data_IF_482335984009
#
_entry.id   IF_482335984009
#
_cell.length_a   1.000
_cell.length_b   1.000
_cell.length_c   1.000
_cell.angle_alpha   90.00
_cell.angle_beta   90.00
_cell.angle_gamma   90.00
#
_symmetry.space_group_name_H-M   'P 1'
#
loop_
_entity.id
_entity.type
_entity.pdbx_description
1 polymer ?
#
# COMPACT_ATOMS: atom_id res chain seq x y z
N UNK A 1 10.98 5.99 7.62
CA UNK A 1 9.94 7.24 7.86
C UNK A 1 8.81 7.15 7.51
N UNK A 2 7.43 7.42 8.11
CA UNK A 2 6.21 7.65 7.61
C UNK A 2 5.73 9.36 7.45
N UNK A 3 5.02 9.49 6.20
CA UNK A 3 4.21 10.93 5.71
C UNK A 3 2.85 10.45 5.17
N UNK A 4 1.79 11.20 5.57
CA UNK A 4 0.08 11.31 4.91
C UNK A 4 0.24 12.58 4.58
N UNK A 5 -0.10 13.03 3.26
CA UNK A 5 -0.79 13.83 2.76
C UNK A 5 -1.93 14.21 2.63
N UNK A 6 -2.60 14.62 3.61
CA UNK A 6 -3.93 15.36 3.64
C UNK A 6 -4.35 16.48 3.53
N UNK A 7 -5.87 17.08 2.78
CA UNK A 7 -6.10 18.04 1.94
C UNK A 7 -7.18 18.05 1.31
N UNK A 8 -7.56 19.30 0.95
CA UNK A 8 -8.95 19.51 -0.01
C UNK A 8 -8.78 18.86 -1.29
N UNK A 9 -9.64 18.85 -1.98
CA UNK A 9 -10.25 18.24 -3.53
C UNK A 9 -8.88 19.04 -4.37
N UNK A 10 -8.21 18.59 -5.38
CA UNK A 10 -7.82 19.53 -5.92
C UNK A 10 -6.45 20.03 -5.75
N UNK A 11 -5.98 20.01 -4.40
CA UNK A 11 -4.71 20.71 -3.59
C UNK A 11 -3.71 19.74 -3.84
N UNK A 12 -3.50 19.04 -5.36
CA UNK A 12 -2.30 18.62 -5.85
C UNK A 12 -1.52 16.99 -5.01
N UNK A 13 -1.96 16.90 -4.16
CA UNK A 13 -1.45 15.57 -3.48
C UNK A 13 -0.84 14.54 -4.67
N UNK A 14 -1.94 13.60 -5.02
CA UNK A 14 -1.58 13.13 -6.61
C UNK A 14 -0.54 13.51 -7.42
N UNK A 15 -0.16 14.49 -7.72
CA UNK A 15 0.72 15.24 -8.26
C UNK A 15 2.03 15.69 -7.77
N UNK A 16 1.96 15.96 -6.51
CA UNK A 16 3.21 15.51 -5.47
C UNK A 16 3.69 13.58 -5.41
N UNK A 17 2.83 13.47 -5.15
CA UNK A 17 3.32 12.11 -5.26
C UNK A 17 3.66 11.02 -6.62
N UNK A 18 3.46 11.73 -7.88
CA UNK A 18 4.11 11.23 -8.61
C UNK A 18 5.29 11.69 -9.09
N UNK A 19 5.63 13.39 -8.61
CA UNK A 19 6.82 13.82 -8.89
C UNK A 19 7.87 13.11 -7.66
N UNK A 20 7.15 13.23 -6.35
CA UNK A 20 8.06 12.60 -5.59
C UNK A 20 8.65 10.72 -6.29
N UNK A 21 8.26 9.66 -6.63
CA UNK A 21 7.99 8.64 -6.79
C UNK A 21 8.98 8.64 -8.41
N UNK A 22 8.72 9.79 -9.32
CA UNK A 22 9.71 10.04 -10.34
C UNK A 22 11.63 10.37 -10.03
N UNK A 23 10.95 11.50 -8.88
CA UNK A 23 12.56 11.83 -8.45
C UNK A 23 13.23 10.86 -8.00
N UNK A 24 12.53 10.02 -6.87
CA UNK A 24 13.24 9.13 -5.98
C UNK A 24 13.73 7.95 -6.53
N UNK A 25 13.18 6.90 -8.03
CA UNK A 25 13.71 6.58 -8.56
C UNK A 25 14.55 6.86 -9.88
N UNK A 26 15.30 8.46 -10.48
CA UNK A 26 16.29 8.95 -10.56
C UNK A 26 17.30 9.18 -10.02
N UNK A 27 16.84 9.28 -8.51
CA UNK A 27 18.38 9.15 -7.31
C UNK A 27 18.40 7.93 -7.22
N UNK A 28 17.75 6.50 -7.73
CA UNK A 28 18.00 5.78 -7.29
C UNK A 28 18.24 4.74 -6.40
N UNK A 29 16.67 5.27 -6.08
CA UNK A 29 15.96 4.48 -4.55
C UNK A 29 14.90 2.66 -5.55
N UNK A 30 14.82 2.19 -4.57
CA UNK A 30 13.57 1.50 -4.94
C UNK A 30 12.18 1.45 -4.38
N UNK A 31 11.26 1.72 -5.18
CA UNK A 31 10.39 2.82 -5.76
C UNK A 31 9.16 1.68 -5.73
N UNK A 32 8.02 1.45 -4.44
CA UNK A 32 7.19 0.73 -4.94
C UNK A 32 5.75 2.05 -5.26
N UNK A 33 5.46 2.13 -6.38
CA UNK A 33 4.33 3.09 -6.20
C UNK A 33 2.72 2.37 -6.54
N UNK A 34 2.26 2.78 -5.71
CA UNK A 34 0.39 2.51 -5.82
C UNK A 34 -0.09 3.72 -6.23
N UNK A 35 -0.49 3.93 -7.69
CA UNK A 35 -1.48 5.07 -7.87
C UNK A 35 -2.92 5.34 -7.55
N UNK A 36 -3.16 4.05 -6.73
CA UNK A 36 -4.77 3.87 -6.51
C UNK A 36 -4.54 2.93 -5.41
N UNK A 37 -5.02 3.16 -4.19
CA UNK A 37 -5.50 2.35 -3.20
C UNK A 37 -6.72 1.66 -3.51
N UNK A 38 -7.50 2.41 -4.01
CA UNK A 38 -8.83 1.87 -4.50
C UNK A 38 -8.95 0.58 -5.12
N UNK A 39 -7.66 0.54 -6.18
CA UNK A 39 -7.56 -0.34 -6.89
C UNK A 39 -7.76 -1.93 -6.21
N UNK A 40 -7.10 -1.78 -4.70
CA UNK A 40 -6.98 -2.75 -3.79
C UNK A 40 -8.08 -3.44 -3.21
N UNK A 41 -8.99 -2.22 -3.71
CA UNK A 41 -10.60 -2.67 -2.74
C UNK A 41 -11.83 -3.23 -3.54
N UNK A 42 -11.49 -3.14 -4.72
CA UNK A 42 -12.91 -3.30 -5.97
C UNK A 42 -12.07 -4.53 -7.11
N UNK A 43 -13.33 -5.59 -7.63
CA UNK A 43 -12.88 -6.63 -8.23
C UNK A 43 -12.19 -7.27 -8.14
N UNK A 44 -11.84 -7.79 -7.06
CA UNK A 44 -11.19 -9.51 -6.75
C UNK A 44 -11.78 -10.51 -6.11
N UNK A 45 -11.40 -11.65 -6.66
CA UNK A 45 -11.97 -13.15 -6.53
C UNK A 45 -11.10 -12.86 -4.77
N UNK A 46 -12.42 -13.26 -3.88
CA UNK A 46 -11.80 -13.99 -2.58
C UNK A 46 -11.99 -15.34 -2.00
N UNK A 47 -11.20 -15.49 -1.35
CA UNK A 47 -11.43 -16.05 0.16
C UNK A 47 -10.55 -16.17 1.59
N UNK A 48 -11.07 -17.12 2.29
CA UNK A 48 -10.25 -16.34 4.03
C UNK A 48 -9.09 -17.55 3.96
N UNK A 49 -8.05 -16.84 4.28
CA UNK A 49 -6.86 -18.30 4.84
C UNK A 49 -7.24 -18.48 6.20
N UNK A 50 -7.24 -19.45 6.48
CA UNK A 50 -7.41 -20.17 7.73
C UNK A 50 -6.76 -20.30 8.79
N UNK A 51 -5.10 -19.65 8.01
CA UNK A 51 -4.04 -19.45 9.12
C UNK A 51 -4.10 -18.16 9.85
N UNK A 52 -4.11 -17.25 9.20
CA UNK A 52 -4.11 -15.98 9.32
C UNK A 52 -5.42 -15.68 9.94
N UNK A 53 -6.48 -15.89 9.20
CA UNK A 53 -8.21 -15.97 9.69
C UNK A 53 -8.39 -14.16 8.70
N UNK A 54 -7.42 -13.87 7.75
CA UNK A 54 -7.54 -12.84 6.87
C UNK A 54 -8.14 -13.25 5.51
N UNK A 55 -8.35 -12.20 4.92
CA UNK A 55 -9.09 -12.90 3.37
C UNK A 55 -7.99 -12.33 2.58
N UNK A 56 -7.96 -13.31 0.75
CA UNK A 56 -6.86 -13.15 0.09
C UNK A 56 -7.60 -12.70 -1.00
N UNK A 57 -6.95 -11.69 -1.64
CA UNK A 57 -7.49 -11.30 -2.55
C UNK A 57 -6.60 -11.58 -3.95
N UNK A 58 -6.16 -12.38 -4.50
CA UNK A 58 -5.51 -12.59 -5.69
C UNK A 58 -5.33 -11.57 -7.03
N UNK A 59 -6.17 -10.75 -7.35
CA UNK A 59 -6.03 -10.51 -8.68
C UNK A 59 -5.37 -8.55 -7.89
N UNK A 60 -5.73 -8.53 -6.56
CA UNK A 60 -5.31 -6.97 -6.09
C UNK A 60 -3.49 -7.91 -5.72
N UNK A 61 -2.87 -8.50 -5.19
CA UNK A 61 -1.82 -9.15 -5.00
C UNK A 61 -0.99 -9.34 -6.64
N UNK A 62 -1.72 -9.28 -7.47
CA UNK A 62 -1.06 -9.58 -8.65
C UNK A 62 -0.68 -8.07 -9.49
N UNK A 63 -1.75 -7.42 -8.71
CA UNK A 63 -1.53 -5.64 -9.09
C UNK A 63 -0.56 -5.54 -8.85
N UNK A 64 -0.53 -5.50 -7.18
CA UNK A 64 0.90 -5.06 -6.22
C UNK A 64 2.01 -5.61 -7.23
N UNK A 65 2.31 -6.43 -7.28
CA UNK A 65 3.21 -7.45 -7.81
C UNK A 65 4.13 -6.61 -9.51
N UNK A 66 2.88 -6.63 -9.96
CA UNK A 66 3.27 -5.55 -11.21
C UNK A 66 3.55 -4.28 -10.97
N UNK A 67 3.17 -3.36 -10.01
CA UNK A 67 3.44 -2.15 -9.78
C UNK A 67 4.89 -1.90 -8.65
N UNK A 68 5.09 -3.33 -8.32
CA UNK A 68 6.73 -3.49 -7.52
C UNK A 68 7.68 -3.86 -8.18
N UNK A 69 7.76 -4.62 -9.48
CA UNK A 69 8.75 -4.82 -10.72
C UNK A 69 8.51 -3.71 -11.73
N UNK A 70 7.46 -2.59 -11.66
CA UNK A 70 8.07 -2.08 -12.52
C UNK A 70 8.75 -0.35 -12.00
N UNK A 71 10.10 -0.85 -12.32
CA UNK A 71 11.32 0.07 -12.44
C UNK A 71 12.89 -0.71 -11.32
N UNK A 72 11.98 -1.88 -11.07
CA UNK A 72 12.68 -2.71 -10.07
C UNK A 72 13.22 -4.17 -10.59
N UNK A 73 12.90 -4.58 -11.84
CA UNK A 73 12.82 -5.31 -12.11
C UNK A 73 14.24 -7.00 -11.94
N UNK A 74 15.53 -5.62 -11.69
CA UNK A 74 16.70 -6.36 -11.49
C UNK A 74 16.57 -7.35 -10.16
N UNK A 75 16.06 -6.24 -9.02
CA UNK A 75 15.65 -6.53 -7.89
C UNK A 75 14.84 -8.25 -7.68
N UNK A 76 14.09 -8.43 -8.53
CA UNK A 76 13.41 -9.36 -8.89
C UNK A 76 14.13 -10.75 -9.60
N UNK A 77 14.59 -10.58 -10.56
CA UNK A 77 15.94 -11.22 -11.03
C UNK A 77 16.70 -11.98 -10.46
N UNK A 78 17.30 -11.05 -9.63
CA UNK A 78 18.40 -11.37 -8.39
C UNK A 78 18.70 -12.07 -7.36
N UNK A 79 17.15 -11.07 -7.08
CA UNK A 79 16.55 -11.71 -5.51
C UNK A 79 16.44 -13.00 -5.50
N UNK A 80 16.47 -13.85 -4.60
CA UNK A 80 16.34 -15.35 -4.03
C UNK A 80 15.75 -15.47 -2.92
N UNK A 81 14.53 -16.25 -3.27
CA UNK A 81 13.45 -16.92 -2.24
C UNK A 81 14.02 -17.93 -1.28
N UNK A 82 13.58 -18.32 -0.54
CA UNK A 82 13.93 -19.38 0.56
C UNK A 82 14.18 -20.57 -0.27
N UNK A 83 13.43 -21.29 -1.43
CA UNK A 83 13.70 -22.25 -2.03
C UNK A 83 14.43 -22.38 -3.15
N UNK A 84 15.23 -21.01 -3.08
CA UNK A 84 16.20 -20.93 -4.30
C UNK A 84 15.84 -20.58 -5.67
N UNK A 85 14.38 -20.30 -5.97
CA UNK A 85 13.87 -19.40 -7.17
C UNK A 85 13.70 -18.34 -7.08
N UNK A 86 14.23 -17.17 -8.03
CA UNK A 86 14.37 -15.86 -8.33
C UNK A 86 12.82 -15.42 -7.79
N UNK A 87 12.73 -14.26 -7.44
CA UNK A 87 11.01 -13.87 -7.15
C UNK A 87 10.63 -13.75 -8.73
N UNK A 88 11.23 -13.12 -9.39
CA UNK A 88 10.41 -13.17 -11.27
C UNK A 88 9.94 -14.59 -11.51
N UNK A 89 10.85 -15.32 -10.95
CA UNK A 89 10.59 -16.76 -11.23
C UNK A 89 9.19 -17.28 -10.50
N UNK A 90 8.97 -17.01 -8.92
CA UNK A 90 7.42 -17.18 -7.86
C UNK A 90 6.32 -16.37 -8.97
N UNK A 91 6.68 -15.21 -9.19
CA UNK A 91 5.48 -13.90 -9.62
C UNK A 91 5.10 -15.06 -10.73
N UNK A 92 6.25 -15.65 -11.90
CA UNK A 92 5.72 -16.37 -13.27
C UNK A 92 4.94 -17.23 -12.94
N UNK A 93 4.96 -18.18 -11.88
CA UNK A 93 4.44 -19.31 -11.79
C UNK A 93 3.02 -18.98 -11.02
N UNK A 94 3.11 -17.67 -10.26
CA UNK A 94 2.09 -17.99 -9.47
C UNK A 94 0.80 -16.99 -10.58
N UNK A 95 1.55 -16.77 -11.47
CA UNK A 95 0.50 -15.80 -12.95
C UNK A 95 -0.25 -16.92 -13.59
N UNK A 96 0.50 -18.17 -13.60
CA UNK A 96 0.10 -19.51 -14.62
C UNK A 96 -1.14 -20.21 -13.62
N UNK A 97 -0.84 -20.27 -12.15
CA UNK A 97 -1.58 -20.99 -11.72
C UNK A 97 -2.75 -19.83 -11.38
N UNK A 98 -2.80 -18.43 -11.20
CA UNK A 98 -3.84 -17.80 -11.07
C UNK A 98 -4.64 -17.72 -12.54
N UNK A 99 -4.22 -17.79 -13.81
CA UNK A 99 -4.93 -17.90 -14.85
C UNK A 99 -5.34 -19.37 -14.67
N UNK A 100 -4.48 -20.48 -14.58
CA UNK A 100 -5.24 -21.66 -14.64
C UNK A 100 -6.37 -22.14 -13.41
N UNK A 101 -6.27 -21.14 -12.51
CA UNK A 101 -7.60 -21.13 -11.50
C UNK A 101 -7.09 -22.48 -10.47
N UNK A 102 -6.43 -23.00 -10.55
CA UNK A 102 -5.97 -23.96 -9.44
C UNK A 102 -5.71 -24.16 -8.31
N UNK A 103 -4.85 -23.06 -8.13
CA UNK A 103 -4.19 -22.47 -6.25
C UNK A 103 -3.99 -20.94 -6.59
N UNK A 104 -5.31 -19.98 -6.30
CA UNK A 104 -5.28 -18.67 -6.25
C UNK A 104 -4.98 -17.84 -4.69
N UNK A 105 -4.64 -18.90 -3.98
CA UNK A 105 -3.85 -18.55 -3.04
C UNK A 105 -2.09 -18.22 -2.73
N UNK A 106 -1.47 -18.81 -3.73
CA UNK A 106 0.08 -18.85 -4.39
C UNK A 106 0.34 -17.08 -4.43
N UNK A 107 -0.41 -16.61 -5.55
CA UNK A 107 -0.32 -15.22 -6.15
C UNK A 107 -0.32 -14.10 -4.48
N UNK A 108 -1.50 -14.28 -3.66
CA UNK A 108 -1.05 -13.47 -2.52
C UNK A 108 0.24 -13.92 -1.41
N UNK A 109 0.54 -15.19 -1.50
CA UNK A 109 1.81 -15.63 -0.64
C UNK A 109 2.71 -15.10 -1.16
N UNK A 110 3.14 -15.68 -2.82
CA UNK A 110 4.53 -14.61 -3.23
C UNK A 110 4.10 -12.97 -3.27
N UNK A 111 3.06 -11.89 -3.21
CA UNK A 111 3.15 -10.79 -2.85
C UNK A 111 3.61 -10.42 -1.55
N UNK A 112 3.17 -11.16 -0.53
CA UNK A 112 3.62 -10.97 1.08
C UNK A 112 5.15 -11.48 1.18
N UNK A 113 5.28 -12.34 0.19
CA UNK A 113 7.08 -13.01 0.47
C UNK A 113 7.89 -11.75 -0.82
N UNK A 114 7.51 -11.27 -1.24
CA UNK A 114 7.73 -9.73 -2.02
C UNK A 114 8.20 -8.68 -1.39
N UNK A 115 7.00 -8.31 -0.24
CA UNK A 115 7.22 -7.40 0.97
C UNK A 115 8.34 -7.78 1.55
N UNK A 116 8.22 -9.02 2.26
CA UNK A 116 9.30 -9.46 2.87
C UNK A 116 10.61 -9.02 3.05
N UNK A 117 10.79 -9.86 1.46
CA UNK A 117 12.43 -9.44 0.65
C UNK A 117 12.79 -7.90 0.84
N UNK A 118 11.36 -6.98 0.18
CA UNK A 118 11.74 -5.32 0.31
C UNK A 118 12.32 -4.82 1.55
N UNK A 119 11.66 -5.35 2.70
CA UNK A 119 12.17 -5.21 4.19
C UNK A 119 13.52 -5.49 4.58
N UNK A 120 13.72 -6.51 4.11
CA UNK A 120 15.13 -7.06 4.18
C UNK A 120 16.22 -6.45 3.10
N UNK A 121 15.92 -6.34 2.11
CA UNK A 121 16.88 -4.88 1.41
C UNK A 121 16.76 -4.02 1.77
N UNK A 122 15.64 -3.13 2.34
CA UNK A 122 15.35 -1.70 2.97
C UNK A 122 17.06 -1.88 4.60
N UNK A 123 16.28 -3.11 5.03
CA UNK A 123 17.25 -3.57 6.67
C UNK A 123 18.83 -3.57 6.18
N UNK A 124 19.07 -3.89 5.23
CA UNK A 124 20.43 -5.04 4.95
C UNK A 124 20.37 -6.14 5.20
N UNK A 125 19.86 -6.62 5.67
CA UNK A 125 19.68 -8.16 6.27
C UNK A 125 19.60 -8.96 5.06
N UNK A 126 21.02 -9.62 5.08
CA UNK A 126 21.15 -10.20 4.46
C UNK A 126 22.56 -10.01 3.04
N UNK A 127 23.00 -9.02 3.40
CA UNK A 127 24.65 -9.09 3.18
C UNK A 127 25.85 -8.86 3.94
N UNK A 128 26.32 -10.06 4.37
CA UNK A 128 27.49 -10.78 4.96
C UNK A 128 28.63 -9.62 4.81
N UNK A 129 28.40 -8.55 4.29
CA UNK A 129 29.36 -7.87 4.51
C UNK A 129 28.56 -6.49 5.67
N UNK A 130 29.52 -6.49 6.74
CA UNK A 130 28.85 -5.34 7.77
C UNK A 130 29.27 -3.78 7.57
N UNK A 131 28.61 -3.61 6.48
CA UNK A 131 28.61 -1.80 6.03
C UNK A 131 27.87 -1.47 7.32
N UNK A 132 28.58 -0.20 7.31
CA UNK A 132 28.13 0.72 7.80
C UNK A 132 26.81 1.46 7.35
N UNK A 133 25.52 1.81 8.29
CA UNK A 133 24.20 2.75 8.03
C UNK A 133 24.28 3.30 6.54
N UNK A 134 25.11 3.90 5.53
CA UNK A 134 25.33 4.77 4.86
C UNK A 134 24.68 3.28 3.36
N UNK A 135 25.43 2.48 3.77
CA UNK A 135 25.02 1.38 2.63
C UNK A 135 23.63 0.60 2.81
N UNK A 136 22.60 1.40 3.41
CA UNK A 136 21.40 0.72 3.39
C UNK A 136 20.83 1.39 2.02
N UNK A 137 19.92 0.07 1.40
CA UNK A 137 19.54 0.82 0.15
C UNK A 137 17.94 1.24 0.39
N UNK A 138 18.20 2.33 -0.08
CA UNK A 138 17.06 3.30 -0.11
C UNK A 138 15.39 3.06 -0.45
N UNK A 139 14.34 2.57 0.16
CA UNK A 139 13.38 1.91 -0.42
C UNK A 139 12.26 3.14 -0.06
N UNK A 140 11.44 3.03 -1.09
CA UNK A 140 10.50 4.29 -1.16
C UNK A 140 8.79 3.45 -1.32
N UNK A 141 8.10 3.55 -0.55
CA UNK A 141 6.63 3.39 -0.76
C UNK A 141 5.69 4.46 -0.65
N UNK A 142 5.07 4.34 -2.01
CA UNK A 142 4.30 5.77 -2.16
C UNK A 142 2.97 5.09 -2.57
N UNK A 143 1.80 5.43 -1.84
CA UNK A 143 0.78 5.02 -2.07
C UNK A 143 -0.82 6.35 -1.64
N UNK A 144 -1.19 6.41 -3.38
CA UNK A 144 -2.10 7.39 -3.49
C UNK A 144 -3.34 6.50 -3.36
N UNK A 145 -4.69 7.90 -2.75
CA UNK A 145 -5.63 7.49 -2.32
C UNK A 145 -5.68 6.36 -0.99
N UNK A 146 -4.70 6.58 -0.02
CA UNK A 146 -4.08 5.32 1.35
C UNK A 146 -5.48 5.43 2.03
N UNK A 147 -6.52 6.44 2.13
CA UNK A 147 -7.49 5.94 2.89
C UNK A 147 -8.23 5.28 2.37
N UNK A 148 -8.62 4.35 1.19
CA UNK A 148 -8.96 3.52 0.82
C UNK A 148 -8.92 2.17 1.48
N UNK A 149 -7.33 1.89 2.20
CA UNK A 149 -6.72 0.63 2.79
C UNK A 149 -7.07 0.76 3.82
N UNK A 150 -7.66 1.77 4.47
CA UNK A 150 -8.71 1.60 5.52
C UNK A 150 -10.28 1.62 5.78
N UNK A 151 -10.67 1.91 4.79
CA UNK A 151 -11.97 1.71 4.53
C UNK A 151 -13.03 0.30 4.10
N UNK A 152 -13.86 0.13 3.88
CA UNK A 152 -15.16 -1.13 3.40
C UNK A 152 -14.02 -1.26 1.65
N UNK A 153 -14.27 -2.56 1.57
CA UNK A 153 -14.31 -3.26 -0.23
C UNK A 153 -15.13 -3.45 -0.72
N UNK A 154 -15.73 -3.94 -1.93
CA UNK A 154 -16.79 -4.04 -2.56
C UNK A 154 -17.12 -5.32 -2.34
N UNK A 155 -16.12 -6.20 -1.40
CA UNK A 155 -16.30 -8.12 -1.27
C UNK A 155 -17.14 -7.98 0.12
N UNK A 156 -17.75 -8.92 0.00
CA UNK A 156 -18.98 -9.41 1.30
C UNK A 156 -18.60 -10.89 1.62
N UNK A 157 -19.10 -10.97 2.84
CA UNK A 157 -18.87 -12.69 3.40
C UNK A 157 -20.47 -12.73 4.05
N UNK A 158 -21.14 -13.82 3.92
CA UNK A 158 -22.26 -14.49 4.37
C UNK A 158 -22.40 -14.47 5.85
N UNK A 159 -22.90 -13.60 6.68
CA UNK A 159 -22.71 -13.73 8.05
C UNK A 159 -24.03 -14.60 8.23
N UNK A 160 -24.96 -14.37 7.81
CA UNK A 160 -26.27 -15.64 7.79
C UNK A 160 -27.08 -15.93 6.39
N UNK A 161 -27.79 -16.75 5.91
CA UNK A 161 -28.47 -16.74 4.89
C UNK A 161 -29.03 -15.00 4.28
N UNK A 162 -29.49 -14.46 5.20
CA UNK A 162 -29.95 -13.27 4.49
C UNK A 162 -29.19 -11.67 5.16
N UNK A 163 -27.93 -12.00 5.80
CA UNK A 163 -27.43 -11.16 6.04
C UNK A 163 -25.78 -11.08 5.70
N UNK A 164 -25.53 -10.11 4.65
CA UNK A 164 -23.85 -9.82 4.39
C UNK A 164 -23.21 -8.79 5.29
N UNK A 165 -21.80 -9.81 5.83
CA UNK A 165 -21.33 -8.44 6.28
C UNK A 165 -20.18 -8.00 5.06
N UNK A 166 -19.57 -6.97 5.18
CA UNK A 166 -18.44 -6.42 4.32
C UNK A 166 -17.18 -6.67 4.75
N UNK A 167 -16.00 -7.20 3.72
CA UNK A 167 -14.62 -7.48 3.99
C UNK A 167 -14.27 -6.02 3.97
N UNK A 168 -13.92 -5.54 5.78
CA UNK A 168 -13.13 -4.18 4.94
C UNK A 168 -11.62 -4.50 4.69
N UNK A 169 -11.28 -3.53 3.74
CA UNK A 169 -9.65 -3.52 3.00
C UNK A 169 -8.56 -4.40 4.25
N UNK A 170 -8.99 -3.46 5.56
CA UNK A 170 -7.61 -4.01 6.52
C UNK A 170 -7.64 -5.46 6.69
N UNK A 171 -8.73 -6.15 6.78
CA UNK A 171 -9.08 -7.58 6.85
C UNK A 171 -8.15 -8.28 5.90
N UNK A 172 -8.04 -7.52 4.79
CA UNK A 172 -7.42 -8.67 3.38
C UNK A 172 -6.11 -8.49 3.80
N UNK A 173 -4.64 -9.91 3.55
CA UNK A 173 -3.68 -9.87 4.10
C UNK A 173 -3.01 -8.73 3.14
N UNK A 174 -3.05 -8.56 1.84
CA UNK A 174 -2.07 -7.79 1.29
C UNK A 174 -2.17 -6.25 1.36
N UNK A 175 -3.35 -5.72 1.95
CA UNK A 175 -3.46 -4.24 2.39
C UNK A 175 -3.24 -4.44 3.61
N UNK A 176 -3.54 -5.11 4.80
CA UNK A 176 -2.82 -5.38 5.74
C UNK A 176 -1.46 -5.25 5.70
N UNK A 177 -0.83 -5.28 4.95
CA UNK A 177 0.60 -5.65 5.12
C UNK A 177 1.19 -4.10 4.44
N UNK A 178 0.27 -4.02 3.31
CA UNK A 178 0.75 -2.37 2.49
C UNK A 178 0.37 -1.37 3.07
N UNK A 179 -0.64 -1.35 4.48
CA UNK A 179 -0.62 -0.39 5.42
C UNK A 179 -0.35 0.05 6.34
N UNK A 180 0.52 -1.55 6.98
CA UNK A 180 1.66 -1.48 8.11
C UNK A 180 2.91 -0.44 7.95
N UNK A 181 2.35 0.66 8.30
CA UNK A 181 3.32 1.49 7.62
C UNK A 181 4.34 1.70 9.24
N UNK A 182 4.51 0.86 10.39
CA UNK A 182 5.00 0.80 11.48
C UNK A 182 6.12 -0.39 10.90
N UNK A 183 5.60 -1.40 10.55
CA UNK A 183 6.49 -2.66 10.02
C UNK A 183 7.21 -2.43 8.96
N UNK A 184 6.99 -1.63 7.96
CA UNK A 184 7.72 -0.72 7.15
C UNK A 184 9.04 -0.08 7.20
N UNK A 185 8.44 0.93 8.03
CA UNK A 185 9.14 1.67 8.26
C UNK A 185 10.19 1.39 9.42
N UNK A 186 10.06 0.42 10.50
CA UNK A 186 10.90 -0.18 11.17
C UNK A 186 12.09 -0.91 10.42
N UNK A 187 11.75 -1.42 9.18
CA UNK A 187 12.46 -2.38 8.35
C UNK A 187 13.92 -1.65 7.57
N UNK A 188 13.55 0.15 7.71
CA UNK A 188 14.39 0.70 7.22
C UNK A 188 13.38 1.87 5.90
N UNK A 189 12.33 1.41 5.55
CA UNK A 189 11.73 2.10 4.34
C UNK A 189 11.16 3.06 4.68
N UNK A 190 10.72 4.21 3.52
CA UNK A 190 9.90 5.14 3.73
C UNK A 190 8.88 5.33 2.98
N UNK A 191 8.04 5.27 3.72
CA UNK A 191 6.37 5.87 3.44
C UNK A 191 6.08 6.83 3.05
N UNK A 192 4.88 6.87 2.41
CA UNK A 192 4.32 8.21 1.56
C UNK A 192 2.95 7.89 1.11
N UNK A 193 1.99 8.01 2.25
CA UNK A 193 0.44 8.22 1.58
C UNK A 193 -0.03 9.65 1.19
N UNK A 194 -0.82 9.16 0.26
CA UNK A 194 -2.22 10.96 0.33
C UNK A 194 -3.18 10.44 0.33
N UNK A 195 -4.56 11.25 0.53
CA UNK A 195 -5.63 10.96 0.69
C UNK A 195 -6.36 11.36 -0.15
N UNK A 196 -7.31 10.33 -0.46
CA UNK A 196 -8.39 11.12 -1.45
C UNK A 196 -10.20 11.79 -1.04
N UNK A 197 -10.04 12.76 -1.36
CA UNK A 197 -11.54 13.51 -0.35
C UNK A 197 -12.50 13.11 -1.35
N UNK A 198 -12.31 12.22 -2.33
CA UNK A 198 -13.65 10.95 -2.57
C UNK A 198 -13.83 9.78 -1.83
N UNK A 199 -12.77 9.58 -0.98
CA UNK A 199 -12.81 8.35 -0.56
C UNK A 199 -13.42 9.06 1.07
N UNK A 200 -14.28 7.99 1.96
CA UNK A 200 -14.70 8.37 3.22
C UNK A 200 -12.86 8.03 3.88
N UNK A 201 -12.78 8.77 5.11
CA UNK A 201 -11.75 8.38 6.01
C UNK A 201 -12.67 7.48 7.10
N UNK A 202 -11.95 6.62 7.24
CA UNK A 202 -12.63 6.07 8.49
C UNK A 202 -12.34 6.36 9.71
N UNK A 203 -13.00 6.42 11.01
CA UNK A 203 -12.90 7.05 12.27
C UNK A 203 -11.52 7.04 12.58
N UNK A 204 -11.13 5.60 12.56
CA UNK A 204 -9.91 5.01 13.30
C UNK A 204 -8.15 6.47 12.05
N UNK A 205 -8.59 5.96 10.86
CA UNK A 205 -7.78 7.07 10.25
C UNK A 205 -8.06 8.08 10.73
N UNK A 206 -9.10 8.41 10.69
CA UNK A 206 -9.24 10.24 10.89
C UNK A 206 -8.66 10.74 12.08
N UNK A 207 -9.18 9.90 13.73
CA UNK A 207 -7.96 10.10 14.79
C UNK A 207 -6.56 9.88 14.30
N UNK A 208 -6.26 9.22 13.59
CA UNK A 208 -4.50 8.81 13.45
C UNK A 208 -4.27 10.42 12.66
N UNK A 209 -4.83 10.89 11.79
CA UNK A 209 -4.35 12.33 10.82
C UNK A 209 -4.54 13.36 11.89
N UNK A 210 -5.23 13.50 12.69
CA UNK A 210 -5.67 14.89 13.18
C UNK A 210 -6.56 15.63 12.28
N UNK A 211 -7.22 15.70 13.21
CA UNK A 211 -8.26 16.89 12.30
C UNK A 211 -7.44 18.45 11.81
N UNK A 212 -7.30 18.94 10.84
CA UNK A 212 -6.38 20.43 10.52
C UNK A 212 -7.76 21.00 11.40
N UNK A 213 -7.08 21.84 12.19
CA UNK A 213 -8.14 22.93 13.19
C UNK A 213 -9.26 23.40 12.25
N UNK A 214 -10.34 23.46 12.47
CA UNK A 214 -11.86 23.81 12.29
C UNK A 214 -11.22 25.17 12.57
N UNK A 215 -11.58 26.28 11.05
CA UNK A 215 -11.31 27.26 11.59
C UNK A 215 -12.44 27.71 12.66
N UNK A 216 -11.39 28.08 13.66
CA UNK A 216 -12.39 28.91 14.61
C UNK A 216 -13.71 29.66 14.26
N UNK A 217 -14.41 29.77 15.40
CA UNK A 217 -15.88 30.30 14.20
C UNK A 217 -15.44 31.83 14.66
N UNK A 218 -14.49 32.49 14.83
CA UNK A 218 -14.16 33.91 15.48
C UNK A 218 -14.10 34.80 14.07
N UNK A 219 -13.45 33.96 13.20
CA UNK A 219 -13.56 34.59 11.41
C UNK A 219 -14.31 35.29 10.98
N UNK A 220 -15.55 34.84 11.53
CA UNK A 220 -16.63 35.21 10.54
C UNK A 220 -17.57 36.25 11.47
N UNK A 221 -17.10 37.45 11.72
CA UNK A 221 -17.67 39.04 11.51
C UNK A 221 -17.82 39.70 10.60
N UNK A 222 -19.18 39.65 10.35
CA UNK A 222 -19.85 40.55 9.12
C UNK A 222 -18.75 41.91 9.29
N UNK A 223 -18.41 41.90 7.75
CA UNK A 223 -18.03 43.22 7.73
C UNK A 223 -18.99 44.48 7.31
N UNK A 224 -19.25 45.19 7.96
CA UNK A 224 -20.30 46.36 7.92
C UNK A 224 -19.85 47.45 6.76
N UNK A 225 -20.34 47.13 5.95
CA UNK A 225 -20.20 48.02 5.12
C UNK A 225 -20.40 49.76 5.55
N UNK A 226 -19.41 50.19 6.05
CA UNK A 226 -19.83 51.82 6.27
C UNK A 226 -19.99 52.80 4.14
N UNK A 227 -21.89 52.85 4.15
CA UNK A 227 -22.23 53.93 3.36
C UNK A 227 -21.27 54.96 3.73
N UNK A 228 -20.76 56.12 2.25
CA UNK A 228 -20.68 57.33 2.14
C UNK A 228 -22.01 57.83 1.56
#
# INVERSE_FOLDING_TARGET
QSLILSGGRGSGKSCSLVNLAAWARAAGYFVVYVPSGRAFTQESSYFKDQASGLWDTPEHAQLFLQLAMKGNAEFFANTRATDGKSLLDLVNEAEEELESGVEPNTMVDVALTVIAEIKKYASGEGNNDGGDREDRQQVLFVVDEYNALHGPTDMHFALTAKKRGNIAAGSTRLNAALRDTVSLTAAGCTYVGATSASIQLSPKLDATLGTPDAPSSEALKPMTHHRL
#
